data_IF_431243421195
#
_entry.id   IF_431243421195
#
_cell.length_a   1.000
_cell.length_b   1.000
_cell.length_c   1.000
_cell.angle_alpha   90.00
_cell.angle_beta   90.00
_cell.angle_gamma   90.00
#
_symmetry.space_group_name_H-M   'P 1'
#
loop_
_entity.id
_entity.type
_entity.pdbx_description
1 polymer ?
#
# COMPACT_ATOMS: atom_id res chain seq x y z
N UNK A 1 40.97 -2.92 -24.61
CA UNK A 1 41.06 -2.93 -22.99
C UNK A 1 41.67 -1.31 -22.29
N UNK A 2 40.94 -0.34 -22.19
CA UNK A 2 40.99 0.81 -21.59
C UNK A 2 40.18 1.36 -22.28
N UNK A 3 38.82 1.72 -21.01
CA UNK A 3 38.08 2.77 -20.69
C UNK A 3 37.07 2.32 -20.03
N UNK A 4 36.93 1.53 -19.20
CA UNK A 4 35.77 1.31 -18.25
C UNK A 4 36.01 1.40 -17.01
N UNK A 5 37.51 2.09 -16.64
CA UNK A 5 37.88 2.68 -15.36
C UNK A 5 37.75 3.46 -14.58
N UNK A 6 36.41 4.75 -15.33
CA UNK A 6 36.70 6.04 -14.44
C UNK A 6 35.23 6.46 -14.33
N UNK A 7 34.55 5.67 -13.53
CA UNK A 7 33.34 5.83 -12.91
C UNK A 7 32.74 5.54 -11.53
N UNK A 8 34.02 5.38 -10.46
CA UNK A 8 33.65 5.04 -9.14
C UNK A 8 33.73 6.46 -8.56
N UNK A 9 32.08 7.13 -8.82
CA UNK A 9 31.88 8.29 -8.00
C UNK A 9 31.70 8.37 -6.24
N UNK A 10 32.65 8.59 -5.29
CA UNK A 10 32.21 8.63 -4.26
C UNK A 10 31.26 8.73 -3.59
N UNK A 11 30.20 7.99 -3.37
CA UNK A 11 29.57 8.21 -2.47
C UNK A 11 29.55 8.20 -0.93
N UNK A 12 29.74 9.59 -0.78
CA UNK A 12 30.15 10.07 0.41
C UNK A 12 28.98 9.39 1.16
N UNK A 13 28.91 8.66 2.25
CA UNK A 13 28.14 8.25 3.15
C UNK A 13 27.61 9.88 4.36
N UNK A 14 26.35 10.40 3.45
CA UNK A 14 25.98 11.14 4.53
C UNK A 14 25.33 10.11 5.93
N UNK A 15 26.25 10.94 7.18
CA UNK A 15 25.51 10.60 8.31
C UNK A 15 24.01 10.31 8.51
N UNK A 16 23.18 9.56 9.35
CA UNK A 16 22.04 9.57 9.60
C UNK A 16 21.66 10.71 9.87
N UNK A 17 20.37 11.27 9.58
CA UNK A 17 20.38 13.00 9.85
C UNK A 17 19.38 12.50 11.51
N UNK A 18 19.43 13.30 12.52
CA UNK A 18 19.35 13.38 14.06
C UNK A 18 18.23 13.59 13.71
N UNK A 19 17.06 12.61 14.61
CA UNK A 19 15.84 12.69 14.60
C UNK A 19 15.14 13.52 15.31
N UNK A 20 15.89 14.22 15.69
CA UNK A 20 15.84 15.77 16.37
C UNK A 20 15.11 16.95 15.28
N UNK A 21 15.67 16.55 14.10
CA UNK A 21 15.69 17.96 12.80
C UNK A 21 14.37 17.92 12.31
N UNK A 22 12.95 17.68 12.27
CA UNK A 22 12.23 17.83 12.07
C UNK A 22 11.52 18.87 11.71
N UNK A 23 12.11 19.88 12.71
CA UNK A 23 10.84 21.19 13.06
C UNK A 23 11.88 22.43 12.29
N UNK A 24 13.52 21.95 11.45
CA UNK A 24 14.28 23.20 11.42
C UNK A 24 13.91 23.93 9.91
N UNK A 25 13.20 23.29 9.04
CA UNK A 25 12.88 23.46 7.60
C UNK A 25 11.64 24.09 7.40
N UNK A 26 10.34 24.54 8.45
CA UNK A 26 9.09 24.80 8.36
C UNK A 26 8.82 26.11 9.12
N UNK A 27 8.78 27.34 8.47
CA UNK A 27 8.73 28.84 8.92
C UNK A 27 7.63 28.70 9.60
N UNK A 28 7.67 29.31 11.52
CA UNK A 28 6.59 28.46 12.17
C UNK A 28 5.57 29.79 12.30
N UNK A 29 5.84 30.80 11.27
CA UNK A 29 4.48 31.80 10.83
C UNK A 29 3.39 30.83 9.96
N UNK A 30 4.12 29.71 8.98
CA UNK A 30 3.16 28.48 8.27
C UNK A 30 2.25 28.09 9.23
N UNK A 31 2.51 27.81 10.27
CA UNK A 31 1.98 26.77 11.16
C UNK A 31 0.50 27.39 11.40
N UNK A 32 0.29 28.94 11.61
CA UNK A 32 -0.54 29.72 12.00
C UNK A 32 -1.00 30.14 10.93
N UNK A 33 -0.74 30.35 9.52
CA UNK A 33 -1.04 30.54 8.51
C UNK A 33 -2.77 30.57 8.05
N UNK A 34 -3.27 29.19 8.32
CA UNK A 34 -4.26 28.38 8.23
C UNK A 34 -4.59 28.29 6.85
N UNK A 35 -5.41 27.47 6.62
CA UNK A 35 -5.72 26.67 5.11
C UNK A 35 -6.44 28.38 4.37
N UNK A 36 -6.53 29.74 4.81
CA UNK A 36 -8.15 30.15 4.02
C UNK A 36 -9.27 29.93 4.64
N UNK A 37 -9.78 31.03 4.51
CA UNK A 37 -11.29 30.79 4.66
C UNK A 37 -12.06 30.27 3.85
N UNK A 38 -13.62 29.16 4.61
CA UNK A 38 -14.08 28.66 2.99
C UNK A 38 -14.39 29.04 1.64
N UNK A 39 -14.46 30.35 2.02
CA UNK A 39 -14.77 31.46 0.74
C UNK A 39 -13.46 31.50 -0.28
N UNK A 40 -12.53 31.19 0.49
CA UNK A 40 -11.49 31.44 -0.32
C UNK A 40 -11.27 30.04 -0.81
N UNK A 41 -11.09 29.11 -0.19
CA UNK A 41 -10.95 27.49 -0.77
C UNK A 41 -12.05 26.99 -1.81
N UNK A 42 -13.16 27.26 -1.79
CA UNK A 42 -14.57 27.97 -2.64
C UNK A 42 -14.10 28.29 -3.99
N UNK A 43 -13.62 29.39 -3.90
CA UNK A 43 -12.85 29.91 -5.37
C UNK A 43 -11.89 29.01 -5.81
N UNK A 44 -10.84 28.47 -4.41
CA UNK A 44 -9.42 27.72 -5.38
C UNK A 44 -9.83 26.74 -6.28
N UNK A 45 -11.30 25.99 -5.62
CA UNK A 45 -11.49 24.51 -6.15
C UNK A 45 -12.41 25.09 -7.59
N UNK A 46 -13.03 26.56 -7.70
CA UNK A 46 -13.65 27.01 -8.75
C UNK A 46 -12.57 27.16 -9.71
N UNK A 47 -11.69 28.04 -9.46
CA UNK A 47 -10.25 28.37 -10.32
C UNK A 47 -10.11 26.94 -11.10
N UNK A 48 -9.70 26.24 -10.25
CA UNK A 48 -8.77 24.95 -10.33
C UNK A 48 -9.91 23.89 -11.47
N UNK A 49 -11.33 23.92 -11.49
CA UNK A 49 -11.87 23.55 -12.42
C UNK A 49 -12.47 24.35 -13.61
N UNK A 50 -12.03 25.80 -13.75
CA UNK A 50 -11.69 26.24 -14.57
C UNK A 50 -10.85 25.97 -15.44
N UNK A 51 -9.61 25.89 -15.48
CA UNK A 51 -8.74 25.45 -15.65
C UNK A 51 -8.41 23.80 -16.24
N UNK A 52 -8.85 22.85 -15.60
CA UNK A 52 -9.44 21.64 -15.81
C UNK A 52 -10.82 21.32 -15.82
N UNK A 53 -11.21 21.28 -17.03
CA UNK A 53 -12.94 20.88 -17.04
C UNK A 53 -12.86 19.10 -16.99
N UNK A 54 -13.87 19.00 -15.84
CA UNK A 54 -14.01 17.75 -15.37
C UNK A 54 -14.25 16.48 -17.03
N UNK A 55 -14.75 17.35 -17.91
CA UNK A 55 -15.14 16.49 -19.16
C UNK A 55 -13.47 15.71 -19.66
N UNK A 56 -12.61 17.33 -19.32
CA UNK A 56 -11.26 15.98 -20.20
C UNK A 56 -10.48 15.21 -18.97
N UNK A 57 -11.11 14.85 -17.79
CA UNK A 57 -10.76 13.86 -17.25
C UNK A 57 -10.97 12.33 -17.08
N UNK A 58 -11.81 12.58 -18.24
CA UNK A 58 -12.63 11.11 -18.94
C UNK A 58 -11.08 11.06 -20.39
N UNK A 59 -10.33 12.27 -21.04
CA UNK A 59 -9.04 11.84 -21.69
C UNK A 59 -8.73 10.71 -21.39
N UNK A 60 -7.96 9.84 -22.37
CA UNK A 60 -7.25 8.63 -22.70
C UNK A 60 -6.10 8.79 -23.73
N UNK A 61 -5.31 8.83 -23.64
CA UNK A 61 -4.48 9.29 -25.15
C UNK A 61 -3.06 7.73 -24.58
N UNK A 62 -2.36 7.17 -25.31
CA UNK A 62 -2.15 6.17 -25.77
C UNK A 62 -0.99 5.99 -26.55
N UNK A 63 -0.47 7.33 -26.91
CA UNK A 63 0.25 7.68 -28.24
C UNK A 63 1.64 7.58 -27.70
N UNK A 64 2.60 7.33 -28.19
CA UNK A 64 3.95 6.96 -27.87
C UNK A 64 4.50 6.13 -26.26
N UNK A 65 3.67 5.46 -25.68
CA UNK A 65 4.46 4.25 -25.04
C UNK A 65 4.37 3.30 -25.15
N UNK A 66 5.68 2.84 -25.17
CA UNK A 66 5.94 1.50 -24.78
C UNK A 66 5.55 0.24 -23.51
N UNK A 67 4.24 0.01 -23.32
CA UNK A 67 3.84 -0.67 -21.57
C UNK A 67 5.27 -1.31 -21.33
N UNK A 68 6.04 -2.85 -22.64
CA UNK A 68 7.15 -3.71 -22.48
C UNK A 68 7.72 -2.75 -21.47
N UNK A 69 8.38 -1.84 -22.10
CA UNK A 69 9.59 -0.88 -21.86
C UNK A 69 9.46 -0.17 -20.14
N UNK A 70 7.73 0.03 -20.39
CA UNK A 70 7.74 0.56 -18.84
C UNK A 70 7.83 -0.44 -17.61
N UNK A 71 7.01 -1.70 -18.06
CA UNK A 71 6.97 -2.60 -17.30
C UNK A 71 8.03 -3.32 -16.92
N UNK A 72 9.60 -3.59 -17.96
CA UNK A 72 10.89 -3.71 -18.05
C UNK A 72 11.67 -2.99 -16.51
N UNK A 73 11.01 -1.38 -17.29
CA UNK A 73 11.89 -0.68 -15.83
C UNK A 73 11.28 -1.03 -14.40
N UNK A 74 10.19 -1.18 -14.19
CA UNK A 74 9.35 -1.51 -13.25
C UNK A 74 10.14 -2.65 -12.75
N UNK A 75 10.59 -3.86 -12.85
CA UNK A 75 11.65 -4.76 -12.52
C UNK A 75 12.95 -4.84 -11.87
N UNK A 76 13.61 -3.53 -12.24
CA UNK A 76 14.87 -3.18 -11.76
C UNK A 76 15.10 -3.33 -10.13
N UNK A 77 15.87 -3.92 -9.75
CA UNK A 77 15.96 -4.03 -8.46
C UNK A 77 14.54 -5.48 -7.93
N UNK A 78 13.88 -5.88 -8.48
CA UNK A 78 13.35 -7.19 -8.14
C UNK A 78 14.12 -8.51 -8.26
N UNK A 79 14.40 -9.20 -7.03
CA UNK A 79 14.75 -10.88 -7.13
C UNK A 79 14.18 -10.83 -8.41
N UNK A 80 15.40 -11.87 -9.79
CA UNK A 80 15.01 -12.19 -10.94
C UNK A 80 14.03 -13.39 -11.33
N UNK A 81 14.59 -14.03 -10.01
CA UNK A 81 13.82 -15.73 -10.27
C UNK A 81 12.42 -15.06 -10.15
N UNK A 82 11.92 -14.53 -9.52
CA UNK A 82 9.91 -14.05 -9.34
C UNK A 82 9.79 -13.18 -10.43
N UNK A 83 10.55 -12.61 -11.18
CA UNK A 83 10.09 -11.96 -12.22
C UNK A 83 8.85 -12.99 -13.40
N UNK A 84 9.44 -14.25 -13.50
CA UNK A 84 8.49 -15.00 -14.35
C UNK A 84 6.98 -14.88 -13.96
N UNK A 85 7.33 -15.11 -12.70
CA UNK A 85 5.89 -15.23 -11.45
C UNK A 85 5.06 -14.23 -12.10
N UNK A 86 5.64 -13.02 -11.54
CA UNK A 86 4.88 -11.87 -11.74
C UNK A 86 4.48 -11.70 -12.96
N UNK A 87 4.99 -11.67 -14.24
CA UNK A 87 4.64 -11.97 -15.20
C UNK A 87 3.52 -12.97 -15.77
N UNK A 88 3.75 -14.16 -15.36
CA UNK A 88 2.80 -15.34 -15.30
C UNK A 88 1.25 -14.70 -14.38
N UNK A 89 1.52 -14.18 -13.29
CA UNK A 89 0.33 -13.19 -12.68
C UNK A 89 -0.45 -12.54 -13.32
N UNK A 90 0.03 -11.61 -14.26
CA UNK A 90 -0.08 -10.37 -14.77
C UNK A 90 -1.17 -11.12 -15.85
N UNK A 91 -0.60 -12.26 -16.82
CA UNK A 91 -1.02 -12.66 -17.87
C UNK A 91 -2.14 -13.41 -17.69
N UNK A 92 -2.46 -13.67 -16.76
CA UNK A 92 -3.57 -14.80 -16.34
C UNK A 92 -5.56 -13.81 -16.86
N UNK A 93 -5.43 -12.64 -16.82
CA UNK A 93 -6.74 -11.74 -16.73
C UNK A 93 -6.14 -10.30 -16.80
N UNK A 94 -7.08 -10.06 -17.74
CA UNK A 94 -7.19 -8.24 -17.59
C UNK A 94 -7.04 -7.61 -16.07
N UNK A 95 -7.17 -8.22 -15.65
CA UNK A 95 -7.88 -7.58 -14.38
C UNK A 95 -6.63 -7.73 -13.31
N UNK A 96 -5.75 -8.39 -13.73
CA UNK A 96 -4.86 -9.16 -12.78
C UNK A 96 -3.72 -8.21 -13.66
N UNK A 97 -3.49 -8.32 -14.68
CA UNK A 97 -2.42 -7.28 -15.91
C UNK A 97 -2.44 -6.11 -15.16
N UNK A 98 -3.67 -5.25 -15.29
CA UNK A 98 -3.95 -4.25 -14.46
C UNK A 98 -3.49 -3.81 -13.08
N UNK A 99 -3.70 -4.96 -12.24
CA UNK A 99 -2.78 -4.77 -11.26
C UNK A 99 -1.30 -4.59 -10.84
N UNK A 100 -0.90 -5.32 -11.51
CA UNK A 100 0.91 -5.16 -11.91
C UNK A 100 1.01 -4.17 -12.62
N UNK A 101 0.46 -3.16 -13.52
CA UNK A 101 0.93 -2.50 -14.37
C UNK A 101 0.84 -0.64 -13.92
N UNK A 102 0.78 -0.78 -12.81
CA UNK A 102 0.59 1.11 -12.06
C UNK A 102 1.58 2.01 -12.75
N UNK A 103 3.03 1.44 -12.93
CA UNK A 103 3.87 1.99 -14.11
C UNK A 103 3.34 2.96 -15.37
N UNK A 104 2.66 1.64 -15.87
CA UNK A 104 1.96 2.12 -17.01
C UNK A 104 1.01 3.62 -17.06
N UNK A 105 0.24 2.80 -15.89
CA UNK A 105 -1.12 4.23 -15.90
C UNK A 105 -0.19 5.91 -15.17
N UNK A 106 1.11 5.26 -14.70
CA UNK A 106 1.53 6.33 -13.74
C UNK A 106 1.77 7.28 -15.19
N UNK A 107 2.59 6.66 -16.28
CA UNK A 107 2.94 7.23 -17.51
C UNK A 107 1.87 8.14 -18.16
N UNK A 108 0.66 7.41 -18.32
CA UNK A 108 -0.22 7.65 -18.95
C UNK A 108 -1.17 9.07 -18.40
N UNK A 109 -1.48 8.68 -17.21
CA UNK A 109 -2.00 10.35 -16.51
C UNK A 109 -0.68 11.13 -16.57
N UNK A 110 0.30 11.47 -16.52
CA UNK A 110 1.65 11.80 -16.39
C UNK A 110 0.86 12.90 -17.94
N UNK A 111 0.73 12.27 -18.90
CA UNK A 111 0.53 12.71 -20.00
C UNK A 111 -0.96 13.76 -20.18
N UNK A 112 -1.60 13.78 -18.68
CA UNK A 112 -2.76 13.89 -19.45
C UNK A 112 -2.91 15.40 -18.37
N UNK A 113 -4.15 16.24 -18.76
CA UNK A 113 -4.59 17.30 -18.17
C UNK A 113 -5.42 16.39 -16.46
N UNK A 114 -4.41 17.28 -15.45
CA UNK A 114 -4.88 16.40 -14.28
C UNK A 114 -4.83 17.79 -13.13
N UNK A 115 -6.11 17.74 -12.11
CA UNK A 115 -6.45 18.84 -11.21
C UNK A 115 -5.26 19.30 -10.57
N UNK A 116 -4.85 20.53 -10.31
CA UNK A 116 -3.45 21.45 -9.17
C UNK A 116 -4.33 20.84 -8.18
N UNK A 117 -5.37 19.96 -7.31
CA UNK A 117 -5.40 19.87 -5.83
C UNK A 117 -4.73 18.82 -5.61
N UNK A 118 -4.13 18.88 -5.20
CA UNK A 118 -2.95 17.97 -4.07
C UNK A 118 -3.80 17.22 -3.43
N UNK A 119 -3.40 15.50 -2.77
CA UNK A 119 -3.86 14.92 -1.77
C UNK A 119 -2.64 14.09 -1.24
N UNK A 120 -2.66 13.18 -0.22
CA UNK A 120 -2.03 11.88 -0.24
C UNK A 120 -2.87 10.75 -1.13
N UNK A 121 -2.27 10.51 -2.26
CA UNK A 121 -2.75 9.15 -2.93
C UNK A 121 -2.25 8.07 -2.57
N UNK A 122 -3.41 6.97 -2.76
CA UNK A 122 -2.82 5.34 -2.48
C UNK A 122 -1.74 5.01 -3.69
N UNK A 123 -1.64 6.01 -4.86
CA UNK A 123 -0.80 5.39 -6.00
C UNK A 123 -1.12 4.25 -6.69
N UNK A 124 -1.74 3.65 -6.48
CA UNK A 124 -2.36 2.18 -6.93
C UNK A 124 -3.33 1.92 -6.60
N UNK A 125 -4.17 2.95 -6.47
CA UNK A 125 -5.90 2.62 -6.17
C UNK A 125 -6.41 2.26 -6.99
N UNK A 126 -6.73 0.93 -7.28
CA UNK A 126 -7.73 -0.10 -8.01
C UNK A 126 -8.60 -0.97 -6.51
N UNK A 127 -9.99 -1.63 -7.12
CA UNK A 127 -10.61 -2.04 -6.88
C UNK A 127 -10.11 -3.68 -5.47
N UNK A 128 -8.76 -4.17 -5.82
CA UNK A 128 -8.55 -4.77 -5.14
C UNK A 128 -7.53 -4.64 -4.16
N UNK A 129 -7.62 -3.27 -3.95
CA UNK A 129 -6.34 -2.39 -3.14
C UNK A 129 -7.19 -2.13 -1.97
N UNK A 130 -8.74 -2.42 -1.66
CA UNK A 130 -9.81 -1.94 -0.77
C UNK A 130 -10.18 -3.66 0.17
N UNK A 131 -9.83 -3.19 1.41
CA UNK A 131 -10.58 -4.64 2.18
C UNK A 131 -10.75 -4.34 3.56
N UNK A 132 -11.20 -5.39 4.24
CA UNK A 132 -11.32 -5.34 5.71
C UNK A 132 -10.39 -5.28 6.73
N UNK A 133 -10.08 -4.68 7.70
CA UNK A 133 -8.86 -4.53 8.51
C UNK A 133 -9.40 -4.59 10.04
N UNK A 134 -8.80 -4.99 10.94
CA UNK A 134 -9.24 -4.58 12.38
C UNK A 134 -8.32 -3.29 12.75
N UNK A 135 -9.21 -2.34 13.47
CA UNK A 135 -8.28 -1.32 14.37
C UNK A 135 -7.84 -1.72 15.76
N UNK A 136 -6.64 -1.24 16.03
CA UNK A 136 -5.65 -1.23 17.80
C UNK A 136 -7.11 -1.96 18.38
N UNK A 137 -8.43 -0.80 18.27
CA UNK A 137 -9.50 -1.26 19.51
C UNK A 137 -10.18 -2.45 18.86
N UNK A 138 -9.53 -3.15 17.96
CA UNK A 138 -10.51 -4.62 17.24
C UNK A 138 -11.69 -3.94 16.60
N UNK A 139 -11.40 -3.13 16.28
CA UNK A 139 -13.42 -2.68 15.32
C UNK A 139 -12.72 -3.38 13.63
N UNK A 140 -13.72 -3.99 13.47
CA UNK A 140 -13.74 -4.08 11.90
C UNK A 140 -13.99 -2.79 10.92
N UNK A 141 -13.01 -2.27 10.39
CA UNK A 141 -13.10 -1.32 9.50
C UNK A 141 -12.77 -2.01 7.96
N UNK A 142 -13.60 -0.74 6.80
CA UNK A 142 -13.00 -1.41 5.18
C UNK A 142 -12.24 -0.37 4.94
N UNK A 143 -11.06 0.17 4.04
CA UNK A 143 -10.83 1.45 3.65
C UNK A 143 -8.97 0.71 2.61
N UNK A 144 -8.50 1.13 1.95
CA UNK A 144 -6.81 1.07 1.57
C UNK A 144 -6.56 -0.03 2.43
N UNK A 145 -5.79 -0.88 1.76
CA UNK A 145 -4.72 -2.42 2.06
C UNK A 145 -3.30 -2.13 2.03
N UNK A 146 -3.43 -1.51 0.67
CA UNK A 146 -1.72 -1.25 0.10
C UNK A 146 -1.26 0.09 -0.13
N UNK A 147 -0.27 0.61 0.05
CA UNK A 147 0.58 1.65 0.04
C UNK A 147 1.88 1.93 -0.44
N UNK A 148 2.01 1.13 -1.14
CA UNK A 148 3.89 0.75 -1.82
C UNK A 148 3.93 2.43 -2.71
N UNK A 149 2.73 2.49 -3.34
CA UNK A 149 2.76 4.02 -4.15
C UNK A 149 2.47 4.91 -3.26
N UNK A 150 2.26 4.80 -2.54
CA UNK A 150 1.36 6.05 -1.98
C UNK A 150 2.60 7.81 -1.75
N UNK A 151 1.79 8.65 -2.60
CA UNK A 151 2.98 9.94 -2.81
C UNK A 151 1.49 10.90 -2.36
N UNK A 152 2.29 12.28 -2.55
CA UNK A 152 1.45 13.14 -2.40
C UNK A 152 1.14 14.05 -3.92
N UNK A 153 -0.27 14.28 -4.82
CA UNK A 153 -0.21 14.04 -6.01
C UNK A 153 -1.52 14.57 -6.06
N UNK A 154 -1.98 14.53 -7.67
CA UNK A 154 -3.53 15.06 -7.97
C UNK A 154 -4.66 14.11 -7.87
N UNK A 155 -5.57 14.86 -6.65
CA UNK A 155 -6.59 13.26 -6.25
C UNK A 155 -7.28 12.64 -7.93
N UNK A 156 -7.39 13.11 -8.96
CA UNK A 156 -8.01 12.70 -9.88
C UNK A 156 -6.81 11.32 -10.90
N UNK A 157 -6.03 11.48 -9.91
CA UNK A 157 -4.95 10.14 -10.54
C UNK A 157 -5.51 8.60 -9.78
N UNK A 158 -6.05 8.59 -8.42
CA UNK A 158 -6.95 7.88 -7.79
C UNK A 158 -7.70 7.26 -8.31
N UNK A 159 -8.92 8.15 -9.03
CA UNK A 159 -10.19 8.29 -8.44
C UNK A 159 -10.20 7.94 -10.39
N UNK A 160 -9.11 8.35 -11.11
CA UNK A 160 -9.11 7.49 -12.27
C UNK A 160 -8.44 6.30 -12.61
N UNK A 161 -8.14 5.77 -11.88
CA UNK A 161 -7.30 4.26 -11.21
C UNK A 161 -8.25 3.40 -11.03
N UNK A 162 -9.14 3.80 -10.01
CA UNK A 162 -10.27 3.20 -9.14
C UNK A 162 -11.27 3.31 -10.24
N UNK A 163 -11.46 4.30 -11.14
CA UNK A 163 -12.54 4.14 -12.21
C UNK A 163 -12.13 2.86 -13.61
N UNK A 164 -10.85 2.70 -13.98
CA UNK A 164 -10.63 1.87 -14.73
C UNK A 164 -10.55 0.26 -14.25
N UNK A 165 -10.24 -0.17 -12.97
CA UNK A 165 -10.46 -0.67 -12.03
C UNK A 165 -11.44 -1.69 -12.13
N UNK A 166 -12.54 -0.88 -12.13
CA UNK A 166 -14.37 -0.89 -12.21
C UNK A 166 -14.71 -1.55 -13.37
N UNK A 167 -14.15 -0.74 -14.60
CA UNK A 167 -14.32 -1.02 -15.59
C UNK A 167 -13.74 -2.39 -16.27
N UNK A 168 -12.59 -2.58 -15.88
CA UNK A 168 -11.87 -4.17 -16.38
C UNK A 168 -12.48 -5.22 -15.82
N UNK A 169 -13.16 -4.84 -14.48
CA UNK A 169 -13.76 -6.29 -13.75
C UNK A 169 -15.44 -6.54 -14.32
N UNK A 170 -15.88 -5.15 -14.45
CA UNK A 170 -17.31 -5.18 -15.14
C UNK A 170 -17.17 -6.19 -16.31
N UNK A 171 -16.10 -5.50 -17.13
CA UNK A 171 -16.16 -6.66 -18.66
C UNK A 171 -15.71 -7.97 -18.25
N UNK A 172 -14.75 -8.50 -17.55
CA UNK A 172 -14.60 -9.55 -17.13
C UNK A 172 -15.59 -10.26 -16.62
N UNK A 173 -16.76 -10.13 -15.64
CA UNK A 173 -17.97 -10.54 -15.19
C UNK A 173 -18.57 -10.49 -16.82
N UNK A 174 -18.41 -10.00 -18.33
CA UNK A 174 -19.87 -9.50 -19.20
C UNK A 174 -20.65 -8.59 -19.00
N UNK A 175 -20.48 -7.93 -17.95
CA UNK A 175 -21.23 -6.53 -18.22
C UNK A 175 -21.39 -5.89 -19.47
N UNK A 176 -23.11 -5.96 -19.72
CA UNK A 176 -22.54 -4.94 -20.78
C UNK A 176 -22.43 -3.46 -20.69
N UNK A 177 -21.87 -2.53 -22.14
CA UNK A 177 -21.34 -1.31 -21.63
C UNK A 177 -22.37 -0.17 -20.64
N UNK A 178 -23.63 -0.35 -21.07
CA UNK A 178 -24.38 0.29 -19.92
C UNK A 178 -23.86 0.47 -18.94
N UNK A 179 -23.96 -0.99 -18.09
CA UNK A 179 -23.86 -1.41 -16.57
C UNK A 179 -22.47 -1.06 -16.53
N UNK A 180 -21.23 -1.14 -17.01
CA UNK A 180 -19.94 -0.35 -17.51
C UNK A 180 -20.17 1.19 -16.93
N UNK A 181 -20.77 1.77 -17.79
CA UNK A 181 -21.12 2.88 -17.69
C UNK A 181 -21.59 3.55 -16.22
N UNK A 182 -22.51 3.07 -16.03
CA UNK A 182 -23.60 2.90 -14.84
C UNK A 182 -22.75 2.77 -13.59
N UNK A 183 -21.66 2.18 -13.65
CA UNK A 183 -20.86 1.80 -12.31
C UNK A 183 -20.18 3.06 -12.22
N UNK A 184 -19.03 3.12 -12.90
CA UNK A 184 -18.47 4.21 -12.77
C UNK A 184 -18.69 5.79 -12.50
N UNK A 185 -20.19 5.47 -13.41
CA UNK A 185 -21.17 7.27 -13.18
C UNK A 185 -21.37 7.13 -12.10
N UNK A 186 -21.96 5.73 -11.04
CA UNK A 186 -22.10 5.88 -9.45
C UNK A 186 -21.22 5.90 -8.88
N UNK A 187 -19.66 5.40 -9.21
CA UNK A 187 -18.47 5.65 -8.02
C UNK A 187 -18.09 7.15 -8.13
N UNK A 188 -18.54 7.93 -9.26
CA UNK A 188 -17.91 9.16 -9.20
C UNK A 188 -19.18 10.12 -8.89
N UNK A 189 -20.33 10.03 -8.86
CA UNK A 189 -21.27 10.57 -8.23
C UNK A 189 -20.97 10.19 -6.96
N UNK A 190 -20.62 8.67 -6.07
CA UNK A 190 -20.96 8.77 -4.24
C UNK A 190 -19.20 9.55 -3.80
N UNK A 191 -18.41 9.35 -4.99
CA UNK A 191 -16.77 10.16 -4.23
C UNK A 191 -17.29 11.85 -4.16
N UNK A 192 -18.19 12.29 -5.18
CA UNK A 192 -18.49 13.53 -4.90
C UNK A 192 -19.20 14.51 -4.00
N UNK A 193 -20.27 13.15 -3.62
CA UNK A 193 -21.32 13.58 -2.01
C UNK A 193 -20.34 13.40 -0.87
N UNK A 194 -19.37 11.96 -0.94
CA UNK A 194 -18.82 11.81 -0.01
C UNK A 194 -17.61 13.33 0.57
N UNK A 195 -17.14 13.67 -0.56
CA UNK A 195 -16.06 14.82 -0.62
C UNK A 195 -17.19 16.38 -0.18
N UNK A 196 -18.04 16.22 -0.47
CA UNK A 196 -19.10 17.10 -0.12
C UNK A 196 -19.25 17.34 1.59
N UNK A 197 -19.94 16.16 1.88
CA UNK A 197 -20.23 16.12 3.44
C UNK A 197 -19.45 15.73 3.79
N UNK A 198 -17.92 15.57 3.84
CA UNK A 198 -16.45 15.98 4.81
C UNK A 198 -16.36 17.50 4.97
N UNK A 199 -16.62 17.75 3.41
CA UNK A 199 -16.24 19.54 3.28
C UNK A 199 -17.06 20.71 4.19
N UNK A 200 -17.52 19.80 4.92
CA UNK A 200 -19.33 20.47 6.13
C UNK A 200 -19.01 19.92 7.43
N UNK A 201 -18.10 18.41 7.76
CA UNK A 201 -17.94 18.45 8.44
C UNK A 201 -16.86 19.24 9.77
N UNK A 202 -16.58 18.87 10.63
CA UNK A 202 -15.55 19.56 11.44
C UNK A 202 -14.59 18.99 11.16
N UNK A 203 -13.10 19.32 11.48
CA UNK A 203 -12.02 18.95 11.48
C UNK A 203 -11.66 17.83 11.71
N UNK A 204 -12.32 18.15 13.00
CA UNK A 204 -11.77 16.81 14.04
C UNK A 204 -12.56 15.09 13.62
N UNK A 205 -13.65 16.15 13.15
CA UNK A 205 -14.91 14.71 12.88
C UNK A 205 -14.36 13.63 11.36
N UNK A 206 -13.63 14.64 10.47
CA UNK A 206 -12.89 13.97 9.48
C UNK A 206 -12.02 13.17 9.65
N UNK A 207 -10.96 13.63 10.60
CA UNK A 207 -9.93 13.21 11.23
C UNK A 207 -10.14 11.88 11.29
N UNK A 208 -11.13 11.70 12.44
CA UNK A 208 -11.59 10.58 13.25
C UNK A 208 -12.80 9.69 12.51
N UNK A 209 -13.11 10.39 10.90
CA UNK A 209 -13.96 9.19 10.25
C UNK A 209 -13.71 8.19 9.91
N UNK A 210 -14.30 7.06 10.27
CA UNK A 210 -13.96 5.47 10.25
C UNK A 210 -14.85 4.98 9.36
N UNK A 211 -15.10 4.13 8.16
CA UNK A 211 -15.78 3.43 6.73
C UNK A 211 -15.83 2.10 8.01
N UNK A 212 -16.83 1.51 8.92
CA UNK A 212 -17.04 0.48 9.61
C UNK A 212 -17.75 -0.78 8.64
N UNK A 213 -17.29 -1.78 9.27
CA UNK A 213 -17.51 -3.24 8.17
C UNK A 213 -18.93 -2.93 8.05
N UNK A 214 -19.63 -2.77 9.09
CA UNK A 214 -21.12 -2.65 9.72
C UNK A 214 -22.09 -1.75 8.53
N UNK A 215 -21.28 -0.39 8.22
CA UNK A 215 -21.66 0.14 7.39
C UNK A 215 -22.06 -0.08 5.66
N UNK A 216 -20.97 -1.26 5.71
CA UNK A 216 -21.23 -2.25 4.27
C UNK A 216 -22.82 -2.49 4.37
N UNK A 217 -23.26 -3.14 5.33
CA UNK A 217 -24.66 -3.74 5.44
C UNK A 217 -25.91 -2.67 5.73
N UNK A 218 -26.09 -1.39 5.39
CA UNK A 218 -26.51 -0.74 5.51
C UNK A 218 -26.87 -0.47 3.59
N UNK A 219 -25.76 -0.28 3.21
CA UNK A 219 -25.31 0.19 2.00
C UNK A 219 -25.90 -1.39 0.67
N UNK A 220 -26.12 -2.64 1.43
CA UNK A 220 -26.46 -3.56 0.54
C UNK A 220 -27.71 -3.08 0.34
N UNK A 221 -28.33 -3.61 -1.04
CA UNK A 221 -29.43 -3.40 -1.85
C UNK A 221 -30.64 -4.56 -1.35
N UNK A 222 -29.94 -5.29 -1.40
CA UNK A 222 -31.18 -6.98 -0.94
C UNK A 222 -30.06 -7.63 0.17
N UNK A 223 -31.37 -8.51 0.67
CA UNK A 223 -31.27 -9.38 2.03
C UNK A 223 -30.12 -10.41 1.54
N UNK A 224 -29.65 -10.74 0.24
CA UNK A 224 -29.17 -11.85 -0.16
C UNK A 224 -27.35 -11.23 -0.08
N UNK A 225 -27.31 -9.89 -0.42
CA UNK A 225 -26.15 -9.26 -0.69
C UNK A 225 -25.85 -8.83 1.22
N UNK A 226 -26.72 -8.41 1.96
CA UNK A 226 -26.48 -8.02 2.97
C UNK A 226 -26.05 -9.78 4.34
N UNK A 227 -26.60 -10.90 3.53
CA UNK A 227 -26.11 -11.84 3.94
C UNK A 227 -24.78 -12.59 3.47
N UNK A 228 -24.86 -11.91 2.35
CA UNK A 228 -22.91 -12.12 1.92
C UNK A 228 -21.86 -11.39 2.70
N UNK A 229 -22.02 -9.93 2.30
CA UNK A 229 -21.53 -9.38 3.07
C UNK A 229 -21.17 -10.16 4.64
N UNK A 230 -22.16 -9.86 5.33
CA UNK A 230 -21.92 -10.33 7.05
C UNK A 230 -20.93 -11.71 7.21
N UNK A 231 -21.40 -12.67 6.05
CA UNK A 231 -20.46 -13.58 6.31
C UNK A 231 -18.95 -13.53 5.64
N UNK A 232 -19.07 -12.38 4.95
CA UNK A 232 -17.55 -11.85 4.76
C UNK A 232 -16.74 -11.22 6.44
N UNK A 233 -17.58 -10.20 6.69
CA UNK A 233 -17.48 -9.69 8.07
C UNK A 233 -16.68 -10.73 9.32
N UNK A 234 -17.36 -11.61 8.94
CA UNK A 234 -18.00 -12.49 10.38
C UNK A 234 -16.57 -13.14 10.19
N UNK A 235 -16.28 -13.63 8.91
CA UNK A 235 -14.85 -14.47 8.76
C UNK A 235 -13.98 -13.93 8.75
N UNK A 236 -13.68 -12.56 8.71
CA UNK A 236 -12.13 -12.08 8.74
C UNK A 236 -12.60 -11.68 10.41
N UNK A 237 -13.76 -11.40 11.22
CA UNK A 237 -13.28 -10.97 12.63
C UNK A 237 -12.88 -12.35 13.23
N UNK A 238 -13.15 -13.10 12.67
CA UNK A 238 -12.77 -14.51 13.39
C UNK A 238 -11.18 -14.93 13.36
N UNK A 239 -10.77 -14.77 12.46
CA UNK A 239 -9.09 -14.89 12.09
C UNK A 239 -8.45 -14.60 13.04
N UNK A 240 -7.71 -15.17 13.56
CA UNK A 240 -6.78 -14.44 14.81
C UNK A 240 -5.45 -15.21 14.29
N UNK A 241 -4.12 -14.74 14.89
CA UNK A 241 -3.21 -15.10 14.77
C UNK A 241 -3.23 -16.46 15.41
N UNK A 242 -3.64 -17.23 16.16
CA UNK A 242 -4.04 -18.65 16.24
C UNK A 242 -4.45 -19.17 15.52
N UNK A 243 -5.25 -19.09 14.87
CA UNK A 243 -5.54 -19.48 13.02
C UNK A 243 -4.82 -19.50 12.18
N UNK A 244 -4.32 -18.58 11.81
CA UNK A 244 -3.26 -19.17 11.01
C UNK A 244 -2.46 -19.57 11.19
N UNK A 245 -1.92 -19.73 12.66
CA UNK A 245 -0.59 -20.51 13.05
C UNK A 245 -1.17 -21.78 12.47
N UNK A 246 -2.60 -22.37 12.79
CA UNK A 246 -2.92 -24.10 12.42
C UNK A 246 -2.69 -24.55 11.14
N UNK A 247 -2.71 -23.44 10.27
CA UNK A 247 -2.54 -23.54 8.79
C UNK A 247 -1.04 -23.20 8.05
N UNK A 248 -0.66 -22.03 9.03
CA UNK A 248 0.44 -22.09 8.09
C UNK A 248 1.94 -22.34 9.24
N UNK A 249 1.82 -23.14 10.14
CA UNK A 249 3.19 -23.71 10.67
C UNK A 249 2.54 -24.98 10.60
N UNK A 250 4.69 -25.97 11.12
CA UNK A 250 4.78 -26.88 11.02
C UNK A 250 5.89 -27.57 11.90
N UNK A 251 5.74 -28.31 12.99
CA UNK A 251 6.86 -28.50 13.52
C UNK A 251 7.55 -29.95 12.70
N UNK A 252 9.08 -29.39 12.65
CA UNK A 252 10.02 -30.24 11.68
C UNK A 252 11.44 -30.21 12.75
N UNK A 253 11.40 -31.38 13.11
CA UNK A 253 12.81 -31.94 14.28
C UNK A 253 12.61 -31.41 15.77
N UNK A 254 11.03 -31.34 15.77
CA UNK A 254 10.50 -31.18 17.53
C UNK A 254 10.66 -28.97 17.56
N UNK A 255 10.82 -28.81 16.15
CA UNK A 255 10.64 -27.07 16.53
C UNK A 255 9.93 -26.46 15.42
N UNK A 256 8.77 -25.39 16.17
CA UNK A 256 7.93 -25.33 15.30
C UNK A 256 8.46 -23.76 14.20
N UNK A 257 8.03 -24.10 12.87
CA UNK A 257 8.59 -23.63 11.82
C UNK A 257 6.82 -23.06 11.06
N UNK A 258 7.70 -22.09 9.90
CA UNK A 258 6.36 -21.43 9.08
C UNK A 258 6.33 -22.80 7.70
N UNK A 259 5.24 -22.99 7.65
CA UNK A 259 4.98 -24.20 6.36
C UNK A 259 6.01 -23.71 5.22
N UNK A 260 6.44 -24.50 4.72
CA UNK A 260 7.07 -24.26 3.10
C UNK A 260 5.96 -24.73 1.91
N UNK A 261 5.60 -23.40 1.28
CA UNK A 261 4.14 -24.11 -0.27
C UNK A 261 5.49 -23.09 -1.31
N UNK A 262 6.28 -23.81 -1.78
CA UNK A 262 6.83 -23.02 -2.67
C UNK A 262 5.41 -23.07 -3.91
N UNK A 263 5.75 -21.81 -4.83
CA UNK A 263 6.65 -20.68 -4.69
C UNK A 263 6.40 -19.41 -4.01
N UNK A 264 5.08 -19.93 -3.43
CA UNK A 264 4.80 -19.13 -2.36
C UNK A 264 5.25 -18.43 -0.82
N UNK A 265 5.80 -19.38 -0.62
CA UNK A 265 6.17 -19.38 1.16
C UNK A 265 7.26 -20.41 0.92
N UNK A 266 8.59 -19.83 1.28
CA UNK A 266 9.68 -21.08 1.24
C UNK A 266 10.87 -20.20 2.09
N UNK A 267 11.49 -20.94 2.83
CA UNK A 267 12.91 -20.81 3.02
C UNK A 267 14.17 -20.48 2.56
N UNK A 268 15.13 -19.60 3.15
CA UNK A 268 16.23 -19.71 1.71
C UNK A 268 16.84 -20.92 1.80
N UNK A 269 17.38 -21.48 1.03
CA UNK A 269 18.67 -22.95 0.78
C UNK A 269 19.77 -22.36 1.75
N UNK A 270 19.80 -22.85 2.70
CA UNK A 270 21.60 -22.49 3.24
C UNK A 270 22.25 -23.51 3.51
N UNK A 271 23.45 -23.67 2.66
CA UNK A 271 24.61 -25.15 2.35
C UNK A 271 24.94 -25.18 3.41
N UNK A 272 25.52 -24.40 4.46
CA UNK A 272 26.36 -24.67 5.64
C UNK A 272 25.65 -24.21 6.75
N UNK A 273 26.60 -24.73 7.95
CA UNK A 273 26.22 -24.31 9.21
C UNK A 273 26.81 -22.95 9.30
N UNK A 274 27.59 -22.31 9.08
CA UNK A 274 28.37 -20.95 8.73
C UNK A 274 26.61 -20.06 8.49
N UNK A 275 26.57 -20.44 7.36
CA UNK A 275 25.33 -19.37 6.50
C UNK A 275 24.15 -19.54 7.44
N UNK A 276 24.03 -20.62 8.05
CA UNK A 276 22.57 -20.43 8.94
C UNK A 276 23.25 -19.44 9.89
N UNK A 277 24.27 -19.37 10.76
CA UNK A 277 24.63 -18.83 12.21
C UNK A 277 24.89 -17.34 11.17
N UNK A 278 25.39 -17.33 10.23
CA UNK A 278 25.09 -15.51 9.38
C UNK A 278 23.93 -15.14 9.25
N UNK A 279 23.10 -15.95 8.85
CA UNK A 279 21.59 -15.99 8.40
C UNK A 279 20.23 -15.41 9.77
N UNK A 280 21.16 -16.43 10.93
CA UNK A 280 20.45 -15.87 12.04
C UNK A 280 20.49 -14.39 13.33
N UNK A 281 21.69 -14.27 12.64
CA UNK A 281 22.79 -12.97 13.70
C UNK A 281 21.85 -11.74 12.38
N UNK A 282 21.73 -11.88 10.90
CA UNK A 282 21.29 -10.36 10.46
C UNK A 282 19.98 -10.63 10.97
N UNK A 283 19.02 -11.62 10.38
CA UNK A 283 17.79 -12.04 11.35
C UNK A 283 17.70 -11.01 12.50
N UNK A 284 18.38 -11.64 13.62
CA UNK A 284 18.28 -11.26 14.88
C UNK A 284 18.72 -9.44 14.73
N UNK A 285 19.70 -8.87 14.42
CA UNK A 285 20.10 -7.73 14.57
C UNK A 285 18.88 -6.70 13.47
N UNK A 286 18.38 -7.10 12.74
CA UNK A 286 17.38 -6.66 11.58
C UNK A 286 16.33 -6.13 12.95
N UNK A 287 15.33 -7.17 13.50
CA UNK A 287 14.46 -7.11 14.56
C UNK A 287 15.19 -6.36 15.82
N UNK A 288 16.30 -6.32 16.16
CA UNK A 288 16.70 -5.89 17.26
C UNK A 288 16.43 -4.02 17.09
N UNK A 289 16.93 -3.77 15.40
CA UNK A 289 16.87 -2.75 14.79
C UNK A 289 15.66 -1.77 14.85
N UNK A 290 14.63 -2.85 14.25
CA UNK A 290 12.94 -2.53 14.09
C UNK A 290 12.81 -2.09 15.82
N UNK A 291 12.97 -3.13 16.39
CA UNK A 291 12.48 -2.88 17.66
C UNK A 291 12.70 -1.05 18.32
N UNK A 292 13.71 -0.70 18.13
CA UNK A 292 14.33 0.48 18.57
C UNK A 292 13.76 1.81 18.09
N UNK A 293 12.41 1.13 16.73
CA UNK A 293 11.44 2.55 15.62
C UNK A 293 10.41 2.33 16.93
N UNK A 294 10.33 1.33 18.02
CA UNK A 294 8.99 1.22 18.18
C UNK A 294 9.05 2.17 19.33
N UNK A 295 7.99 2.99 19.81
CA UNK A 295 7.04 3.62 20.93
C UNK A 295 7.45 2.55 21.94
N UNK A 296 7.92 3.25 23.43
CA UNK A 296 8.25 2.51 24.60
C UNK A 296 6.54 1.58 24.58
N UNK A 297 5.25 1.66 24.59
CA UNK A 297 4.21 1.08 25.19
C UNK A 297 4.12 0.07 23.71
N UNK A 298 4.72 0.07 22.91
CA UNK A 298 5.09 -0.76 22.11
C UNK A 298 5.90 -1.69 21.48
N UNK A 299 7.18 -1.37 22.35
CA UNK A 299 8.25 -1.94 22.48
C UNK A 299 7.97 -3.14 23.60
N UNK A 300 7.30 -2.40 24.59
CA UNK A 300 7.55 -3.34 26.00
C UNK A 300 6.69 -4.69 25.38
N UNK A 301 5.58 -4.12 24.38
CA UNK A 301 4.66 -5.23 24.01
C UNK A 301 5.82 -6.78 23.27
N UNK A 302 6.60 -5.95 22.31
CA UNK A 302 6.71 -6.50 21.42
C UNK A 302 8.00 -7.69 22.76
N UNK A 303 8.70 -7.07 23.42
CA UNK A 303 9.82 -8.03 24.37
C UNK A 303 9.01 -8.84 24.85
N UNK A 304 7.70 -9.28 24.55
CA UNK A 304 7.24 -10.02 25.24
C UNK A 304 7.28 -11.55 24.36
N UNK A 305 7.46 -11.14 22.87
CA UNK A 305 7.80 -12.48 21.98
C UNK A 305 8.92 -12.73 21.54
N UNK A 306 9.24 -14.05 21.55
CA UNK A 306 10.32 -14.64 20.88
C UNK A 306 10.25 -14.45 19.13
N UNK A 307 11.21 -14.62 18.49
CA UNK A 307 12.09 -15.39 17.29
C UNK A 307 11.97 -16.47 17.26
N UNK A 308 10.61 -17.07 16.42
CA UNK A 308 10.44 -18.60 16.00
C UNK A 308 11.21 -18.90 14.71
N UNK A 309 10.86 -18.11 13.63
CA UNK A 309 10.91 -18.24 12.33
C UNK A 309 10.64 -17.02 11.54
N UNK A 310 11.59 -17.31 9.90
CA UNK A 310 11.17 -16.42 9.06
C UNK A 310 11.43 -17.09 7.97
N UNK A 311 10.49 -16.77 7.07
CA UNK A 311 10.17 -17.35 5.57
C UNK A 311 9.95 -15.94 4.89
N UNK A 312 10.42 -16.38 3.17
CA UNK A 312 9.91 -15.85 2.23
C UNK A 312 8.45 -15.82 1.45
N UNK A 313 8.03 -14.56 1.55
CA UNK A 313 6.71 -14.96 1.54
C UNK A 313 6.66 -14.29 -0.15
N UNK A 314 6.06 -14.65 -1.50
CA UNK A 314 5.22 -14.07 -3.00
C UNK A 314 4.03 -13.36 -2.22
N UNK A 315 3.84 -12.72 -2.61
CA UNK A 315 2.41 -11.73 -1.92
C UNK A 315 2.05 -11.21 -3.46
N UNK A 316 0.69 -10.60 -3.85
CA UNK A 316 -0.06 -9.82 -4.59
C UNK A 316 0.39 -10.48 -6.15
N UNK A 317 0.49 -9.00 -6.86
CA UNK A 317 0.99 -9.25 -8.53
C UNK A 317 1.73 -7.76 -8.87
N UNK A 318 1.52 -7.16 -8.08
CA UNK A 318 2.39 -5.86 -8.56
C UNK A 318 3.64 -6.01 -7.47
N UNK A 319 3.90 -6.16 -6.54
CA UNK A 319 4.81 -6.77 -5.13
C UNK A 319 5.59 -8.32 -5.82
N UNK A 320 5.19 -9.02 -6.68
CA UNK A 320 6.02 -10.14 -7.51
C UNK A 320 7.41 -9.82 -7.01
N UNK A 321 8.81 -10.20 -6.79
CA UNK A 321 10.04 -10.06 -6.93
C UNK A 321 9.92 -8.83 -5.97
N UNK A 322 9.58 -7.99 -5.51
CA UNK A 322 9.94 -7.53 -4.08
C UNK A 322 10.31 -8.44 -2.72
N UNK A 323 11.49 -7.94 -1.99
CA UNK A 323 11.76 -8.54 -1.12
C UNK A 323 10.49 -8.61 0.07
N UNK A 324 10.05 -10.02 0.47
CA UNK A 324 8.74 -10.12 1.52
C UNK A 324 8.93 -11.04 2.06
N UNK A 325 9.00 -11.10 3.82
CA UNK A 325 9.50 -11.77 4.47
C UNK A 325 8.09 -11.79 5.12
N UNK A 326 7.90 -13.50 6.16
CA UNK A 326 6.86 -13.55 7.40
C UNK A 326 7.80 -13.89 8.39
N UNK A 327 7.80 -13.54 9.53
CA UNK A 327 8.10 -13.72 10.65
C UNK A 327 7.30 -14.19 11.28
N UNK A 328 7.29 -15.26 12.02
CA UNK A 328 6.52 -15.91 13.53
C UNK A 328 7.51 -15.53 14.73
N UNK A 329 6.85 -14.68 15.58
CA UNK A 329 6.74 -14.88 16.78
C UNK A 329 6.27 -15.74 17.76
N UNK A 330 6.69 -15.76 18.94
CA UNK A 330 5.72 -16.77 20.13
C UNK A 330 5.81 -15.90 21.27
N UNK A 331 4.98 -15.70 22.05
CA UNK A 331 5.00 -15.43 23.58
C UNK A 331 4.26 -16.82 24.36
N UNK A 332 5.07 -16.44 25.40
CA UNK A 332 4.30 -18.30 26.57
C UNK A 332 3.86 -19.09 25.41
N UNK A 333 4.89 -19.56 24.61
CA UNK A 333 4.62 -20.65 23.93
C UNK A 333 3.34 -20.89 23.34
N UNK A 334 2.33 -20.18 23.63
CA UNK A 334 1.21 -20.27 23.07
C UNK A 334 0.40 -19.22 22.07
N UNK A 335 1.22 -18.03 22.01
CA UNK A 335 0.40 -16.62 21.70
C UNK A 335 1.37 -16.48 20.64
N UNK A 336 0.72 -16.61 19.30
CA UNK A 336 1.29 -16.33 18.04
C UNK A 336 1.03 -15.43 17.55
N UNK A 337 2.08 -14.45 17.10
CA UNK A 337 2.66 -13.37 16.12
C UNK A 337 2.80 -13.20 14.79
N UNK A 338 2.53 -12.80 13.69
CA UNK A 338 2.81 -12.73 12.15
C UNK A 338 2.82 -11.34 12.32
N UNK A 339 4.65 -11.18 11.30
CA UNK A 339 4.68 -9.92 10.99
C UNK A 339 4.78 -10.19 9.41
N UNK A 340 4.44 -9.42 8.49
CA UNK A 340 4.92 -9.41 7.20
C UNK A 340 5.89 -7.94 7.43
N UNK A 341 7.03 -8.33 6.71
CA UNK A 341 7.92 -7.14 6.31
C UNK A 341 8.44 -7.38 4.88
N UNK A 342 7.82 -5.43 4.21
CA UNK A 342 8.03 -5.67 2.82
C UNK A 342 9.06 -4.74 2.63
N UNK A 343 10.00 -4.67 1.46
CA UNK A 343 10.71 -3.97 1.18
C UNK A 343 9.79 -2.70 0.51
N UNK A 344 10.18 -1.62 0.83
CA UNK A 344 9.43 -0.47 0.12
C UNK A 344 10.80 0.19 -1.28
N UNK A 345 10.17 0.54 -2.13
CA UNK A 345 11.22 1.08 -2.91
C UNK A 345 10.29 2.29 -3.73
N UNK A 346 11.18 2.96 -4.62
CA UNK A 346 10.86 4.26 -4.79
C UNK A 346 9.02 4.16 -5.59
N UNK A 347 8.13 5.33 -5.15
CA UNK A 347 7.21 5.05 -5.71
C UNK A 347 7.41 5.14 -7.36
N UNK A 348 6.17 4.72 -8.22
CA UNK A 348 6.16 4.47 -9.09
C UNK A 348 5.64 6.21 -10.26
N UNK A 349 5.05 7.03 -9.55
CA UNK A 349 4.53 8.11 -9.48
C UNK A 349 5.53 9.14 -9.32
N UNK A 350 7.06 8.66 -8.49
CA UNK A 350 8.19 9.75 -8.34
C UNK A 350 9.04 9.97 -9.76
N UNK A 351 8.39 9.32 -11.12
CA UNK A 351 9.15 9.46 -11.89
C UNK A 351 8.32 10.61 -13.05
N UNK A 352 7.03 11.15 -12.26
CA UNK A 352 5.83 12.28 -12.64
C UNK A 352 6.03 12.84 -11.87
N UNK A 353 5.93 12.76 -10.75
CA UNK A 353 5.32 13.82 -9.88
C UNK A 353 6.89 14.36 -8.83
N UNK A 354 6.71 15.27 -7.96
CA UNK A 354 8.08 15.56 -7.26
C UNK A 354 8.01 14.42 -6.14
N UNK A 355 9.78 13.93 -6.06
CA UNK A 355 9.98 12.86 -5.16
C UNK A 355 9.61 12.75 -3.81
N UNK A 356 9.08 11.69 -2.78
CA UNK A 356 9.11 12.07 -1.77
C UNK A 356 10.15 12.37 -0.89
N UNK A 357 9.60 13.42 0.07
CA UNK A 357 10.43 14.16 1.14
C UNK A 357 11.25 13.30 2.08
N UNK A 358 10.60 12.39 2.10
CA UNK A 358 11.16 11.22 2.97
C UNK A 358 12.61 10.56 3.07
N UNK A 359 13.30 10.82 3.94
CA UNK A 359 14.64 9.90 3.66
C UNK A 359 15.13 8.96 3.03
N UNK A 360 13.83 7.34 3.14
CA UNK A 360 13.96 6.77 2.78
C UNK A 360 12.09 5.81 2.86
N UNK A 361 12.19 5.04 1.82
CA UNK A 361 11.14 4.55 1.18
C UNK A 361 10.13 4.20 2.39
N UNK A 362 10.04 3.48 3.71
CA UNK A 362 9.52 2.85 4.22
C UNK A 362 9.04 4.05 5.08
N UNK A 363 9.61 5.13 5.17
CA UNK A 363 9.07 5.94 5.82
C UNK A 363 8.05 6.70 4.69
N UNK A 364 8.07 6.63 3.74
CA UNK A 364 7.18 7.57 2.83
C UNK A 364 5.82 6.62 2.83
N UNK A 365 5.74 5.13 2.84
CA UNK A 365 4.94 3.98 2.72
C UNK A 365 4.04 4.39 4.33
N UNK A 366 4.59 4.12 5.50
CA UNK A 366 4.26 4.57 6.81
C UNK A 366 3.08 5.56 7.01
N UNK A 367 4.00 6.48 6.44
CA UNK A 367 3.64 8.04 6.73
C UNK A 367 1.90 8.29 5.87
N UNK A 368 2.17 7.86 4.27
CA UNK A 368 1.07 7.40 3.37
C UNK A 368 -0.01 6.70 3.79
N UNK A 369 0.29 5.84 4.85
CA UNK A 369 -0.62 4.77 5.58
C UNK A 369 -2.01 5.64 6.45
N UNK A 370 -0.42 6.37 7.34
CA UNK A 370 -1.48 6.84 8.07
C UNK A 370 -1.87 8.19 8.00
N UNK A 371 -2.12 8.43 6.93
CA UNK A 371 -2.96 9.66 6.41
C UNK A 371 -4.11 9.34 5.83
N UNK A 372 -4.25 8.11 5.01
CA UNK A 372 -5.55 7.31 4.40
C UNK A 372 -5.93 6.34 4.81
N UNK A 373 -5.29 5.68 5.93
CA UNK A 373 -6.15 5.05 6.82
C UNK A 373 -6.73 5.62 8.43
N UNK A 374 -7.72 5.68 9.08
CA UNK A 374 -8.22 6.33 9.87
C UNK A 374 -7.72 5.31 11.13
N UNK A 375 -7.34 4.33 10.91
CA UNK A 375 -6.41 3.27 12.02
C UNK A 375 -5.37 2.66 11.36
N UNK A 376 -4.41 2.89 11.81
CA UNK A 376 -3.39 2.05 11.25
C UNK A 376 -2.83 1.01 12.42
N UNK A 377 -1.67 -0.23 11.81
CA UNK A 377 -1.64 -1.09 12.91
C UNK A 377 -0.37 -0.66 13.26
N UNK A 378 -0.68 -1.43 14.63
CA UNK A 378 0.39 -1.06 16.12
C UNK A 378 2.11 -1.21 15.57
N UNK A 379 1.92 -2.48 14.92
CA UNK A 379 3.21 -2.71 14.74
C UNK A 379 4.10 -2.44 13.02
N UNK A 380 3.23 -1.24 12.30
CA UNK A 380 3.74 -1.09 11.32
C UNK A 380 4.84 0.64 11.70
N UNK A 381 6.08 0.15 11.51
CA UNK A 381 7.11 1.32 11.43
C UNK A 381 8.16 1.28 10.15
N UNK A 382 9.11 1.95 10.16
CA UNK A 382 9.55 2.55 9.04
C UNK A 382 11.12 1.51 9.37
#
# INVERSE_FOLDING_TARGET
MSEIAAAKRKQSAKEPADPGTWAAHEDPSALFAGRGSLASRIQQGKAARAKVPRATLAECRTDGRDPLVLLAASNVGRVPELIPIRYGRMVANPFAFYRGAAAVMAYDLSKLPHSDVNVQLGGDTHLANFGLFASPERRMLFGPNDFDETLPGPFDWDVRRLSASFVIEARERGLAMREQRAVVRRLCETFRQRIAEFSRMDTLDVWYYQFRAASMLEIAGSLEERRKELAVITKASRQSSRSVMTHATEVVNGKLRIKDVPPLVYHIPLESPHDHKQYDAMVRRFFADYRLTLPDDRRALFDRYELVDVAIRVVGVGSVGTRCYQSLFMADGACPLFLQLKEARASVLEGYLPPSRFPNHGQRVVNGQRLLQSASDISHRQ
#
